data_IF_991874567708
#
_entry.id   IF_991874567708
#
_cell.length_a   1.000
_cell.length_b   1.000
_cell.length_c   1.000
_cell.angle_alpha   90.00
_cell.angle_beta   90.00
_cell.angle_gamma   90.00
#
_symmetry.space_group_name_H-M   'P 1'
#
loop_
_entity.id
_entity.type
_entity.pdbx_description
1 polymer ?
#
# COMPACT_ATOMS: atom_id res chain seq x y z
N UNK A 1 -40.75 -29.03 44.69
CA UNK A 1 -39.13 -28.60 44.35
C UNK A 1 -39.43 -27.86 43.14
N UNK A 2 -38.63 -26.93 43.17
CA UNK A 2 -39.05 -25.72 42.28
C UNK A 2 -37.91 -26.10 40.57
N UNK A 3 -38.57 -25.13 39.96
CA UNK A 3 -38.06 -25.38 38.31
C UNK A 3 -36.50 -25.10 37.92
N UNK A 4 -35.75 -26.25 37.46
CA UNK A 4 -34.65 -25.82 37.35
C UNK A 4 -34.77 -24.67 35.71
N UNK A 5 -34.08 -23.40 35.77
CA UNK A 5 -33.73 -22.87 35.18
C UNK A 5 -33.15 -22.80 33.87
N UNK A 6 -33.94 -22.79 32.24
CA UNK A 6 -33.41 -22.06 31.15
C UNK A 6 -31.71 -21.87 31.02
N UNK A 7 -31.74 -23.03 30.25
CA UNK A 7 -29.98 -22.58 28.87
C UNK A 7 -30.90 -22.24 27.32
N UNK A 8 -31.14 -20.86 27.55
CA UNK A 8 -31.21 -20.35 26.40
C UNK A 8 -30.64 -18.68 26.39
N UNK A 9 -29.31 -18.70 26.35
CA UNK A 9 -28.49 -17.80 25.85
C UNK A 9 -27.33 -18.24 25.03
N UNK A 10 -27.68 -18.21 23.80
CA UNK A 10 -26.63 -18.37 22.75
C UNK A 10 -26.66 -17.56 21.59
N UNK A 11 -27.62 -16.50 21.59
CA UNK A 11 -27.98 -15.86 20.32
C UNK A 11 -27.09 -14.19 20.68
N UNK A 12 -26.91 -13.47 21.66
CA UNK A 12 -26.43 -12.26 21.99
C UNK A 12 -25.09 -12.38 22.02
N UNK A 13 -23.87 -13.65 22.51
CA UNK A 13 -22.78 -13.51 23.06
C UNK A 13 -22.06 -13.56 21.35
N UNK A 14 -22.48 -14.55 20.53
CA UNK A 14 -21.96 -14.58 19.02
C UNK A 14 -21.68 -13.44 18.64
N UNK A 15 -23.27 -12.74 18.00
CA UNK A 15 -23.55 -11.63 17.62
C UNK A 15 -22.42 -10.08 18.09
N UNK A 16 -22.31 -10.34 19.64
CA UNK A 16 -21.00 -9.45 20.08
C UNK A 16 -19.67 -9.97 19.69
N UNK A 17 -19.04 -10.70 19.98
CA UNK A 17 -17.78 -11.70 19.35
C UNK A 17 -17.90 -11.63 17.37
N UNK A 18 -18.17 -11.77 17.02
CA UNK A 18 -18.35 -11.27 15.40
C UNK A 18 -18.41 -9.62 15.41
N UNK A 19 -19.10 -8.83 16.33
CA UNK A 19 -18.74 -7.71 15.65
C UNK A 19 -18.08 -6.89 16.45
N UNK A 20 -17.10 -7.51 17.45
CA UNK A 20 -15.76 -7.31 18.20
C UNK A 20 -14.19 -7.82 17.31
N UNK A 21 -14.87 -9.32 16.92
CA UNK A 21 -14.01 -9.35 15.60
C UNK A 21 -13.87 -8.66 14.20
N UNK A 22 -14.95 -8.03 13.91
CA UNK A 22 -15.25 -7.07 12.61
C UNK A 22 -14.56 -6.02 13.32
N UNK A 23 -14.26 -5.19 14.72
CA UNK A 23 -13.94 -4.00 15.04
C UNK A 23 -12.13 -4.05 15.12
N UNK A 24 -11.95 -5.61 15.80
CA UNK A 24 -10.49 -5.98 15.58
C UNK A 24 -10.03 -5.81 13.90
N UNK A 25 -10.59 -6.28 13.23
CA UNK A 25 -10.53 -6.58 11.50
C UNK A 25 -9.86 -4.69 10.99
N UNK A 26 -10.93 -4.15 11.13
CA UNK A 26 -10.91 -2.68 11.47
C UNK A 26 -10.18 -1.75 11.97
N UNK A 27 -9.58 -2.02 13.19
CA UNK A 27 -8.66 -1.39 13.71
C UNK A 27 -7.63 -0.75 12.59
N UNK A 28 -7.36 0.27 12.64
CA UNK A 28 -6.14 1.24 11.40
C UNK A 28 -5.13 0.80 12.67
N UNK A 29 -3.86 1.14 11.99
CA UNK A 29 -2.66 0.96 13.01
C UNK A 29 -2.03 2.02 13.91
N UNK A 30 -1.78 2.14 14.45
CA UNK A 30 -1.20 3.21 15.42
C UNK A 30 -0.54 4.57 14.33
N UNK A 31 -0.11 5.75 14.42
CA UNK A 31 0.47 6.34 13.46
C UNK A 31 2.07 6.29 13.31
N UNK A 32 2.83 5.37 14.39
CA UNK A 32 4.44 4.89 14.82
C UNK A 32 4.46 3.34 13.86
N UNK A 33 3.88 2.87 13.63
CA UNK A 33 3.09 1.89 13.29
C UNK A 33 3.09 1.67 11.21
N UNK A 34 2.45 2.89 11.24
CA UNK A 34 2.04 2.95 9.84
C UNK A 34 2.95 2.29 8.47
N UNK A 35 3.57 2.47 8.54
CA UNK A 35 4.73 2.42 7.46
C UNK A 35 4.91 0.74 7.40
N UNK A 36 5.61 -0.27 8.56
CA UNK A 36 4.86 -1.72 8.41
C UNK A 36 3.85 -2.51 7.93
N UNK A 37 3.18 -1.64 8.85
CA UNK A 37 1.70 -2.26 8.43
C UNK A 37 1.33 -1.79 6.89
N UNK A 38 1.31 -1.00 6.38
CA UNK A 38 1.11 -1.10 4.85
C UNK A 38 2.42 -1.77 3.85
N UNK A 39 3.21 -1.99 4.63
CA UNK A 39 4.56 -3.30 3.95
C UNK A 39 3.85 -4.77 4.24
N UNK A 40 3.35 -4.66 4.94
CA UNK A 40 2.48 -6.17 5.20
C UNK A 40 1.03 -6.66 5.02
N UNK A 41 0.70 -5.25 4.94
CA UNK A 41 -0.76 -5.32 3.96
C UNK A 41 -0.62 -5.51 2.74
N UNK A 42 0.68 -5.13 2.24
CA UNK A 42 0.36 -4.65 0.14
C UNK A 42 0.88 -5.81 0.13
N UNK A 43 2.16 -7.09 1.02
CA UNK A 43 2.66 -8.00 1.07
C UNK A 43 1.27 -9.59 0.67
N UNK A 44 0.49 -9.27 1.92
CA UNK A 44 -0.60 -10.74 1.93
C UNK A 44 -1.73 -9.75 0.55
N UNK A 45 -1.79 -8.44 0.35
CA UNK A 45 -2.86 -8.12 -1.03
C UNK A 45 -1.86 -8.29 -2.41
N UNK A 46 -0.94 -8.64 -2.04
CA UNK A 46 0.48 -9.50 -3.34
C UNK A 46 0.02 -10.89 -3.46
N UNK A 47 -0.05 -11.32 -2.77
CA UNK A 47 0.06 -13.04 -2.63
C UNK A 47 -1.30 -13.48 -3.15
N UNK A 48 -1.96 -13.00 -2.94
CA UNK A 48 -3.70 -13.68 -3.64
C UNK A 48 -4.36 -12.60 -4.74
N UNK A 49 -4.28 -13.37 -5.81
CA UNK A 49 -4.58 -13.16 -7.01
C UNK A 49 -5.72 -12.28 -7.28
N UNK A 50 -6.68 -12.91 -6.28
CA UNK A 50 -8.66 -11.82 -6.25
C UNK A 50 -8.59 -10.89 -5.94
N UNK A 51 -7.48 -10.56 -4.53
CA UNK A 51 -6.99 -9.55 -3.83
C UNK A 51 -6.54 -8.57 -4.52
N UNK A 52 -5.51 -9.28 -5.01
CA UNK A 52 -4.85 -7.96 -6.15
C UNK A 52 -5.40 -7.51 -7.43
N UNK A 53 -6.50 -8.53 -8.10
CA UNK A 53 -7.47 -7.98 -9.22
C UNK A 53 -8.44 -6.70 -8.50
N UNK A 54 -9.08 -6.59 -7.31
CA UNK A 54 -9.93 -6.36 -6.82
C UNK A 54 -9.21 -5.03 -6.28
N UNK A 55 -7.82 -4.90 -5.44
CA UNK A 55 -7.01 -3.76 -5.36
C UNK A 55 -6.86 -3.20 -6.75
N UNK A 56 -6.56 -3.64 -7.91
CA UNK A 56 -6.23 -2.91 -9.35
C UNK A 56 -7.55 -2.10 -9.41
N UNK A 57 -8.75 -2.67 -9.70
CA UNK A 57 -9.67 -2.00 -10.04
C UNK A 57 -10.28 -1.10 -9.41
N UNK A 58 -10.18 -0.91 -7.96
CA UNK A 58 -10.40 0.17 -7.05
C UNK A 58 -9.46 1.27 -7.46
N UNK A 59 -8.11 1.03 -7.57
CA UNK A 59 -6.96 2.10 -8.26
C UNK A 59 -7.31 2.59 -9.15
N UNK A 60 -7.68 1.76 -10.37
CA UNK A 60 -8.68 2.25 -11.79
C UNK A 60 -9.40 3.41 -11.34
N UNK A 61 -10.57 3.25 -10.60
CA UNK A 61 -11.83 4.17 -10.48
C UNK A 61 -11.69 5.16 -9.71
N UNK A 62 -10.43 5.20 -8.42
CA UNK A 62 -10.00 6.02 -7.88
C UNK A 62 -9.49 6.96 -8.95
N UNK A 63 -8.76 6.28 -10.27
CA UNK A 63 -7.95 7.48 -10.87
C UNK A 63 -8.84 8.07 -12.24
N UNK A 64 -9.92 7.36 -12.47
CA UNK A 64 -11.33 7.63 -13.27
C UNK A 64 -11.40 9.28 -12.17
N UNK A 65 -12.21 8.65 -11.00
CA UNK A 65 -12.60 9.95 -10.36
C UNK A 65 -11.61 11.18 -10.21
N UNK A 66 -10.23 10.75 -9.87
CA UNK A 66 -9.61 11.99 -10.13
C UNK A 66 -9.34 13.46 -11.44
N UNK A 67 -9.51 12.20 -12.68
CA UNK A 67 -9.56 12.91 -13.98
C UNK A 67 -11.16 13.77 -13.72
N UNK A 68 -12.20 12.79 -13.55
CA UNK A 68 -13.30 14.05 -13.82
C UNK A 68 -13.31 14.75 -13.02
N UNK A 69 -12.61 14.96 -12.16
CA UNK A 69 -12.32 16.19 -10.38
C UNK A 69 -11.74 17.01 -11.12
N UNK A 70 -11.05 16.73 -12.17
CA UNK A 70 -9.48 17.80 -13.07
C UNK A 70 -8.57 17.77 -11.86
N UNK A 71 -8.66 16.92 -11.19
CA UNK A 71 -7.04 16.89 -9.84
C UNK A 71 -5.28 16.19 -11.19
N UNK A 72 -6.08 15.48 -11.74
CA UNK A 72 -5.25 15.07 -12.75
C UNK A 72 -4.83 15.24 -14.19
N UNK A 73 -4.53 16.63 -14.34
CA UNK A 73 -4.27 17.61 -15.88
C UNK A 73 -3.75 16.60 -16.31
N UNK A 74 -3.42 16.17 -17.89
CA UNK A 74 -2.30 16.12 -18.69
C UNK A 74 -1.58 17.67 -18.92
N UNK A 75 -0.36 17.15 -19.38
CA UNK A 75 0.82 18.32 -19.05
C UNK A 75 -0.02 19.55 -20.54
N UNK A 76 -0.50 18.91 -21.85
CA UNK A 76 -0.71 19.86 -22.80
C UNK A 76 -2.10 21.24 -22.41
N UNK A 77 -2.40 20.59 -21.52
CA UNK A 77 -3.81 21.89 -20.70
C UNK A 77 -3.37 22.36 -19.37
N UNK A 78 -1.60 22.42 -19.24
CA UNK A 78 -1.25 22.80 -18.03
C UNK A 78 -0.75 24.47 -18.92
N UNK A 79 -0.58 25.50 -17.70
CA UNK A 79 -0.03 26.61 -18.15
C UNK A 79 1.20 26.59 -18.91
N UNK A 80 1.86 27.46 -20.39
CA UNK A 80 3.15 27.18 -20.25
C UNK A 80 4.20 27.00 -18.57
N UNK A 81 4.21 27.93 -17.94
CA UNK A 81 5.20 28.07 -16.58
C UNK A 81 4.53 26.73 -15.82
N UNK A 82 3.71 26.20 -15.13
CA UNK A 82 3.51 24.82 -14.81
C UNK A 82 3.92 23.70 -15.53
N UNK A 83 4.19 23.58 -17.37
CA UNK A 83 4.65 22.26 -17.85
C UNK A 83 6.11 22.52 -17.95
N UNK A 84 6.57 23.78 -17.71
CA UNK A 84 8.15 24.33 -17.42
C UNK A 84 8.50 23.56 -15.79
N UNK A 85 7.55 23.57 -15.10
CA UNK A 85 7.95 23.16 -13.61
C UNK A 85 7.68 21.89 -13.30
N UNK A 86 7.04 21.26 -14.40
CA UNK A 86 6.59 19.68 -14.39
C UNK A 86 7.78 18.82 -14.65
N UNK A 87 8.12 19.86 -15.98
CA UNK A 87 9.36 19.25 -16.88
C UNK A 87 10.68 19.60 -15.86
N UNK A 88 10.78 20.39 -15.49
CA UNK A 88 12.11 21.15 -14.67
C UNK A 88 12.01 19.38 -13.17
N UNK A 89 11.07 19.01 -12.85
CA UNK A 89 10.41 18.41 -11.65
C UNK A 89 11.28 16.66 -11.66
N UNK A 90 10.48 16.60 -13.70
CA UNK A 90 10.68 15.38 -14.08
C UNK A 90 12.07 15.27 -14.02
N UNK A 91 12.82 16.06 -14.77
CA UNK A 91 14.79 16.08 -15.13
C UNK A 91 15.00 16.03 -14.01
N UNK A 92 15.01 16.24 -12.64
CA UNK A 92 15.38 16.17 -11.19
C UNK A 92 15.28 14.84 -10.57
N UNK A 93 13.93 14.53 -10.93
CA UNK A 93 13.54 12.98 -10.55
C UNK A 93 14.28 12.04 -11.60
N UNK A 94 14.50 11.99 -12.43
CA UNK A 94 15.53 11.03 -13.52
C UNK A 94 16.62 11.40 -13.19
N UNK A 95 17.54 12.79 -12.88
CA UNK A 95 18.88 12.40 -12.06
C UNK A 95 19.11 11.68 -11.07
N UNK A 96 18.27 12.01 -10.15
CA UNK A 96 18.18 11.20 -9.05
C UNK A 96 18.24 9.69 -8.85
N UNK A 97 17.41 8.85 -9.62
CA UNK A 97 17.01 8.05 -10.21
C UNK A 97 18.60 7.03 -10.95
N UNK A 98 18.79 8.04 -11.50
CA UNK A 98 20.01 7.74 -12.44
C UNK A 98 21.29 7.52 -11.42
N UNK A 99 21.44 8.47 -10.82
CA UNK A 99 22.81 8.64 -9.48
C UNK A 99 22.74 7.57 -8.68
N UNK A 100 20.94 7.26 -7.85
CA UNK A 100 21.13 6.59 -7.18
C UNK A 100 20.79 4.58 -7.67
N UNK A 101 21.02 4.97 -9.19
CA UNK A 101 20.96 3.63 -10.08
C UNK A 101 22.77 3.10 -9.80
N UNK A 102 23.34 4.62 -10.71
CA UNK A 102 24.53 4.44 -10.48
C UNK A 102 25.51 4.05 -8.79
N UNK A 103 25.28 4.32 -8.19
CA UNK A 103 25.69 4.46 -6.81
C UNK A 103 25.32 2.79 -6.25
N UNK A 104 24.27 2.53 -6.47
CA UNK A 104 23.66 1.16 -6.24
C UNK A 104 24.82 -0.03 -6.87
N UNK A 105 24.55 0.35 -8.11
CA UNK A 105 25.91 -0.73 -9.38
C UNK A 105 27.32 -0.20 -8.45
N UNK A 106 27.50 0.77 -8.09
CA UNK A 106 29.47 1.12 -7.68
C UNK A 106 29.35 0.33 -6.37
N UNK A 107 28.20 0.45 -4.93
CA UNK A 107 28.28 -0.84 -3.85
C UNK A 107 27.95 -1.75 -4.31
N UNK A 108 27.68 -2.28 -5.49
CA UNK A 108 27.32 -4.12 -5.69
C UNK A 108 28.79 -4.50 -6.47
N UNK A 109 29.48 -3.61 -6.89
CA UNK A 109 30.87 -4.23 -7.05
C UNK A 109 32.09 -3.83 -6.08
N UNK A 110 31.44 -5.78 -5.54
CA UNK A 110 32.04 -5.76 -4.65
C UNK A 110 33.16 -6.74 -5.80
N UNK A 111 34.63 -6.56 -5.32
CA UNK A 111 35.82 -7.55 -6.02
C UNK A 111 35.49 -8.72 -5.25
N UNK A 112 35.54 -9.43 -5.78
CA UNK A 112 35.52 -11.15 -6.00
C UNK A 112 37.06 -11.30 -5.64
N UNK A 113 37.31 -11.13 -4.06
CA UNK A 113 38.39 -11.58 -3.58
C UNK A 113 38.32 -13.21 -3.93
N UNK A 114 39.34 -13.33 -4.41
CA UNK A 114 39.54 -15.37 -4.97
C UNK A 114 39.32 -16.05 -3.83
N UNK A 115 38.06 -16.36 -3.19
CA UNK A 115 38.37 -18.20 -3.05
C UNK A 115 39.32 -18.88 -3.71
N UNK A 116 40.47 -18.69 -3.19
CA UNK A 116 41.55 -19.61 -3.80
C UNK A 116 40.80 -21.40 -3.03
N UNK A 117 40.79 -21.83 -3.04
CA UNK A 117 40.04 -23.10 -2.83
C UNK A 117 41.17 -24.19 -2.54
N UNK A 118 41.75 -24.26 -1.09
CA UNK A 118 42.46 -25.68 -0.86
C UNK A 118 43.97 -25.81 -0.71
#
# INVERSE_FOLDING_TARGET
MTPCARTFLSSQTDRRDALNCLVIMNKKPSTANLSAYKRKRYAEIKNDPEMYEREKEKERLRYIMKKEKRQVIPIDEKSPRDQRQQRKKWREASKRYRENKKVKLDMGRVPQMGLEEC
#
